data_IF_700058249072
#
_entry.id   IF_700058249072
#
_cell.length_a   1.000
_cell.length_b   1.000
_cell.length_c   1.000
_cell.angle_alpha   90.00
_cell.angle_beta   90.00
_cell.angle_gamma   90.00
#
_symmetry.space_group_name_H-M   'P 1'
#
loop_
_entity.id
_entity.type
_entity.pdbx_description
1 polymer ?
#
# COMPACT_ATOMS: atom_id res chain seq x y z
N UNK A 1 13.65 -15.27 4.74
CA UNK A 1 15.13 -14.52 4.03
C UNK A 1 15.45 -15.11 2.64
N UNK A 2 15.91 -15.99 2.80
CA UNK A 2 16.00 -16.54 1.12
C UNK A 2 15.69 -16.10 -0.16
N UNK A 3 13.84 -16.34 0.03
CA UNK A 3 12.96 -15.73 -0.93
C UNK A 3 12.71 -14.52 -1.40
N UNK A 4 12.96 -13.75 -0.39
CA UNK A 4 13.06 -12.34 -0.89
C UNK A 4 14.36 -11.59 -1.53
N UNK A 5 15.43 -12.44 -0.81
CA UNK A 5 16.93 -12.19 -1.84
C UNK A 5 16.47 -12.95 -3.10
N UNK A 6 16.24 -14.24 -3.27
CA UNK A 6 15.66 -14.76 -4.44
C UNK A 6 14.87 -13.96 -5.72
N UNK A 7 14.17 -13.01 -5.41
CA UNK A 7 13.01 -12.08 -5.69
C UNK A 7 13.92 -11.02 -5.97
N UNK A 8 14.86 -10.44 -5.22
CA UNK A 8 15.50 -8.85 -5.92
C UNK A 8 16.87 -9.30 -7.02
N UNK A 9 17.72 -10.38 -6.81
CA UNK A 9 18.06 -11.03 -7.56
C UNK A 9 17.78 -11.42 -9.05
N UNK A 10 16.01 -12.12 -8.99
CA UNK A 10 15.44 -12.12 -10.07
C UNK A 10 14.66 -10.34 -10.60
N UNK A 11 14.80 -9.50 -9.91
CA UNK A 11 13.83 -8.38 -10.85
C UNK A 11 15.40 -7.60 -11.06
N UNK A 12 16.82 -7.69 -10.96
CA UNK A 12 17.68 -7.10 -10.66
C UNK A 12 17.94 -7.80 -12.67
N UNK A 13 17.52 -8.71 -12.71
CA UNK A 13 18.31 -9.35 -14.11
C UNK A 13 17.13 -9.44 -14.79
N UNK A 14 15.95 -8.85 -14.64
CA UNK A 14 14.75 -8.55 -15.97
C UNK A 14 15.39 -7.37 -16.82
N UNK A 15 15.21 -8.19 -17.97
CA UNK A 15 15.50 -7.10 -19.61
C UNK A 15 13.77 -6.91 -20.29
N UNK A 16 13.29 -5.64 -20.58
CA UNK A 16 14.69 -4.17 -19.46
C UNK A 16 14.25 -4.48 -17.86
N UNK A 17 15.08 -4.01 -17.70
CA UNK A 17 14.75 -3.83 -16.25
C UNK A 17 13.68 -3.02 -15.94
N UNK A 18 13.04 -2.72 -14.99
CA UNK A 18 11.90 -2.35 -14.66
C UNK A 18 12.19 -0.48 -13.98
N UNK A 19 11.79 0.14 -14.04
CA UNK A 19 11.36 1.61 -13.01
C UNK A 19 11.37 1.60 -11.82
N UNK A 20 10.82 0.80 -11.70
CA UNK A 20 10.15 0.75 -10.03
C UNK A 20 9.51 -0.72 -9.69
N UNK A 21 9.69 -1.18 -8.32
CA UNK A 21 9.00 -2.52 -7.86
C UNK A 21 8.19 -2.16 -6.94
N UNK A 22 7.27 -2.72 -7.00
CA UNK A 22 5.97 -2.18 -5.46
C UNK A 22 5.79 -3.68 -4.66
N UNK A 23 5.20 -3.27 -3.61
CA UNK A 23 5.30 -4.29 -2.99
C UNK A 23 4.18 -4.07 -1.42
N UNK A 24 3.06 -4.81 -2.41
CA UNK A 24 1.54 -4.18 -2.06
C UNK A 24 0.77 -4.61 -0.27
N UNK A 25 1.76 -4.04 0.82
CA UNK A 25 1.70 -4.49 1.77
C UNK A 25 2.08 -5.61 2.31
N UNK A 26 2.25 -5.84 3.83
CA UNK A 26 2.65 -6.58 4.42
C UNK A 26 4.26 -7.06 4.39
N UNK A 27 4.87 -5.81 4.49
CA UNK A 27 6.55 -5.85 4.27
C UNK A 27 7.22 -6.76 5.50
N UNK A 28 6.46 -6.08 6.83
CA UNK A 28 6.89 -7.45 7.90
C UNK A 28 5.77 -8.38 8.37
N UNK A 29 5.57 -8.83 9.29
CA UNK A 29 5.18 -9.83 9.44
C UNK A 29 4.32 -9.86 11.01
N UNK A 30 5.22 -9.57 12.11
CA UNK A 30 4.62 -9.52 13.44
C UNK A 30 3.93 -8.42 13.36
N UNK A 31 2.59 -8.63 14.04
CA UNK A 31 1.58 -7.72 14.58
C UNK A 31 1.79 -7.79 15.86
N UNK A 32 2.25 -8.16 16.77
CA UNK A 32 2.07 -8.18 18.45
C UNK A 32 2.85 -6.96 18.69
N UNK A 33 2.05 -5.70 19.69
CA UNK A 33 2.55 -4.32 19.86
C UNK A 33 3.71 -5.05 21.32
N UNK A 34 3.64 -6.53 21.79
CA UNK A 34 4.97 -6.50 22.84
C UNK A 34 5.69 -7.05 21.68
N UNK A 35 5.93 -7.47 20.60
CA UNK A 35 6.66 -8.14 20.59
C UNK A 35 7.90 -7.50 19.16
N UNK A 36 8.31 -5.82 20.28
CA UNK A 36 9.09 -4.74 19.22
C UNK A 36 10.59 -5.48 19.10
N UNK A 37 11.15 -6.22 19.56
CA UNK A 37 12.39 -6.82 18.83
C UNK A 37 11.95 -7.58 17.60
N UNK A 38 11.13 -8.21 17.19
CA UNK A 38 11.21 -9.28 16.26
C UNK A 38 10.39 -8.20 15.11
N UNK A 39 9.52 -6.94 15.21
CA UNK A 39 9.39 -6.15 14.32
C UNK A 39 10.62 -5.07 14.17
N UNK A 40 11.41 -4.91 15.10
CA UNK A 40 12.69 -4.08 14.17
C UNK A 40 13.57 -4.91 13.53
N UNK A 41 13.87 -6.21 14.08
CA UNK A 41 14.57 -7.16 12.94
C UNK A 41 13.90 -7.61 11.90
N UNK A 42 12.55 -7.25 11.50
CA UNK A 42 11.98 -7.53 10.21
C UNK A 42 11.94 -6.24 9.13
N UNK A 43 11.86 -5.24 9.71
CA UNK A 43 12.22 -4.05 9.29
C UNK A 43 13.87 -3.88 8.32
N UNK A 44 14.44 -4.11 9.89
CA UNK A 44 16.06 -3.83 9.10
C UNK A 44 16.49 -5.02 8.11
N UNK A 45 15.44 -6.54 8.53
CA UNK A 45 16.05 -7.28 6.83
C UNK A 45 15.34 -7.23 5.89
N UNK A 46 13.93 -6.71 5.81
CA UNK A 46 13.45 -6.13 4.70
C UNK A 46 14.53 -5.16 3.82
N UNK A 47 14.76 -3.99 4.84
CA UNK A 47 15.52 -2.95 4.34
C UNK A 47 16.85 -3.27 3.63
N UNK A 48 17.66 -4.27 4.48
CA UNK A 48 18.76 -4.89 3.95
C UNK A 48 18.46 -5.52 2.85
N UNK A 49 17.77 -6.33 2.49
CA UNK A 49 17.11 -6.88 1.25
C UNK A 49 17.01 -6.20 0.49
N UNK A 50 16.04 -5.34 0.49
CA UNK A 50 15.38 -4.78 -0.40
C UNK A 50 16.48 -3.07 -1.14
N UNK A 51 17.71 -3.07 -0.22
CA UNK A 51 18.81 -2.05 -0.41
C UNK A 51 19.34 -2.83 -1.95
N UNK A 52 19.45 -4.00 -1.85
CA UNK A 52 20.33 -4.36 -2.83
C UNK A 52 19.49 -4.53 -4.22
N UNK A 53 18.26 -3.76 -4.91
CA UNK A 53 17.67 -3.66 -5.98
C UNK A 53 18.59 -2.63 -6.30
N UNK A 54 18.72 -3.04 -7.72
CA UNK A 54 19.75 -2.01 -8.57
C UNK A 54 19.55 -0.71 -8.71
N UNK A 55 20.15 0.22 -8.76
CA UNK A 55 19.99 1.38 -8.49
C UNK A 55 19.34 3.05 -8.97
N UNK A 56 19.15 2.17 -10.48
CA UNK A 56 17.83 2.28 -10.97
C UNK A 56 16.26 1.85 -10.97
N UNK A 57 16.42 0.99 -9.98
CA UNK A 57 14.68 0.53 -9.61
C UNK A 57 14.56 1.20 -8.46
N UNK A 58 13.30 2.00 -8.67
CA UNK A 58 12.64 2.76 -7.64
C UNK A 58 12.15 1.20 -6.61
N UNK A 59 11.90 1.27 -5.16
CA UNK A 59 11.07 0.71 -4.24
C UNK A 59 10.21 1.57 -3.93
N UNK A 60 8.92 1.36 -4.51
CA UNK A 60 7.52 1.89 -3.91
C UNK A 60 6.84 0.49 -2.47
N UNK A 61 6.50 1.07 -1.55
CA UNK A 61 5.75 0.42 -0.20
C UNK A 61 4.79 0.91 -0.18
N UNK A 62 3.71 -0.26 -0.19
CA UNK A 62 2.13 -0.21 -0.05
C UNK A 62 2.42 -0.54 1.56
N UNK A 63 1.54 0.17 2.59
CA UNK A 63 1.07 -0.80 3.71
C UNK A 63 -0.10 -1.52 4.10
N UNK A 64 0.03 -2.64 4.63
CA UNK A 64 -1.07 -3.88 5.21
C UNK A 64 -1.09 -3.95 6.41
N UNK A 65 -2.42 -4.56 6.98
CA UNK A 65 -2.20 -4.67 8.39
C UNK A 65 -1.20 -5.57 8.88
N UNK A 66 -0.26 -5.94 8.38
CA UNK A 66 0.99 -6.47 9.03
C UNK A 66 1.93 -5.09 9.60
N UNK A 67 1.74 -3.97 8.77
CA UNK A 67 2.87 -3.17 8.86
C UNK A 67 2.21 -1.62 9.85
N UNK A 68 0.60 -1.04 9.41
CA UNK A 68 -0.03 -0.29 10.71
C UNK A 68 -0.94 -1.04 11.77
N UNK A 69 -1.25 -2.18 11.60
CA UNK A 69 -2.14 -3.00 12.56
C UNK A 69 -3.06 -3.16 11.61
N UNK A 70 -4.07 -4.04 12.20
CA UNK A 70 -5.83 -4.08 11.63
C UNK A 70 -6.46 -2.98 12.01
N UNK A 71 -6.08 -2.09 12.63
CA UNK A 71 -6.89 -1.53 13.56
C UNK A 71 -6.13 -0.63 14.14
N UNK A 72 -5.67 0.45 12.60
CA UNK A 72 -4.53 1.50 12.91
C UNK A 72 -4.62 2.67 14.10
N UNK A 73 -3.57 3.11 14.47
CA UNK A 73 -3.48 4.42 15.22
C UNK A 73 -2.70 5.16 14.87
N UNK A 74 -2.50 6.31 15.50
CA UNK A 74 -1.42 7.00 15.16
C UNK A 74 0.34 7.36 15.46
N UNK A 75 0.12 6.43 16.27
CA UNK A 75 1.85 5.93 16.47
C UNK A 75 2.68 4.44 15.24
N UNK A 76 1.15 3.59 15.17
CA UNK A 76 1.49 2.79 13.96
C UNK A 76 1.92 3.39 12.76
N UNK A 77 1.06 4.29 12.19
CA UNK A 77 1.20 5.16 11.09
C UNK A 77 2.37 5.82 10.85
N UNK A 78 2.55 6.75 12.26
CA UNK A 78 4.08 7.06 12.25
C UNK A 78 5.26 6.10 12.27
N UNK A 79 5.46 4.80 13.21
CA UNK A 79 6.24 3.89 12.53
C UNK A 79 6.22 3.70 11.21
N UNK A 80 5.28 3.54 10.52
CA UNK A 80 5.55 2.93 9.52
C UNK A 80 6.32 4.31 8.58
N UNK A 81 5.72 5.42 9.09
CA UNK A 81 6.10 6.83 8.25
C UNK A 81 7.73 6.97 8.21
N UNK A 82 8.05 6.28 9.41
CA UNK A 82 9.56 6.75 9.56
C UNK A 82 10.13 5.36 9.27
N UNK A 83 10.15 4.39 8.63
CA UNK A 83 10.71 3.50 8.42
C UNK A 83 10.53 3.20 6.49
N UNK A 84 9.04 3.05 6.04
CA UNK A 84 8.92 2.94 5.08
C UNK A 84 8.51 4.63 3.57
N UNK A 85 8.32 5.47 4.92
CA UNK A 85 7.78 6.63 3.61
C UNK A 85 6.44 7.07 4.02
N UNK A 86 5.79 7.65 3.22
CA UNK A 86 4.84 8.16 3.24
C UNK A 86 3.20 6.83 3.03
N UNK A 87 2.61 6.47 3.67
CA UNK A 87 1.23 5.34 3.80
C UNK A 87 0.13 5.60 2.52
N UNK A 88 0.07 6.69 2.01
CA UNK A 88 -0.29 7.17 0.50
C UNK A 88 0.16 8.13 0.01
N UNK A 89 -0.10 8.34 -1.31
CA UNK A 89 0.77 9.45 -2.27
C UNK A 89 1.02 8.84 -3.83
N UNK A 90 0.91 9.69 -4.29
CA UNK A 90 0.66 9.76 -5.87
C UNK A 90 2.18 9.71 -6.49
N UNK A 91 2.71 9.58 -7.79
CA UNK A 91 3.73 9.59 -8.22
C UNK A 91 3.47 9.28 -9.95
N UNK A 92 4.67 9.98 -11.30
CA UNK A 92 4.29 9.84 -12.54
C UNK A 92 5.27 8.65 -12.97
N UNK A 93 4.93 7.85 -14.16
CA UNK A 93 5.88 7.61 -14.15
C UNK A 93 5.77 6.86 -15.85
N UNK A 94 6.25 7.18 -16.59
CA UNK A 94 5.89 7.17 -18.33
C UNK A 94 4.57 7.37 -18.62
N UNK A 95 4.53 8.36 -18.02
CA UNK A 95 2.94 9.32 -18.83
C UNK A 95 1.46 8.74 -17.93
N UNK A 96 2.03 7.90 -17.17
CA UNK A 96 1.16 7.25 -16.08
C UNK A 96 0.67 7.84 -14.82
N UNK A 97 0.05 7.93 -14.22
CA UNK A 97 -0.35 8.59 -12.95
C UNK A 97 -0.46 7.06 -11.62
N UNK A 98 0.46 7.38 -11.32
CA UNK A 98 0.14 6.02 -10.29
C UNK A 98 0.04 6.31 -8.22
N UNK A 99 -1.17 5.85 -7.80
CA UNK A 99 -1.73 6.12 -6.87
C UNK A 99 -1.49 4.90 -5.39
N UNK A 100 -0.71 5.36 -4.66
CA UNK A 100 -0.72 4.17 -3.49
C UNK A 100 -1.45 4.65 -2.37
N UNK A 101 -2.32 3.58 -2.22
CA UNK A 101 -3.42 3.74 -0.70
C UNK A 101 -3.54 3.19 0.14
N UNK A 102 -3.18 3.42 1.63
CA UNK A 102 -3.41 2.85 2.66
C UNK A 102 -4.81 2.86 3.10
N UNK A 103 -5.36 1.02 2.47
CA UNK A 103 -6.48 0.34 2.54
C UNK A 103 -7.07 0.07 3.48
N UNK A 104 -5.85 0.60 5.00
CA UNK A 104 -6.87 -0.25 5.90
C UNK A 104 -7.11 1.05 6.93
N UNK A 105 -7.18 2.53 6.14
CA UNK A 105 -8.31 3.32 6.26
C UNK A 105 -9.65 2.81 5.96
N UNK A 106 -10.05 2.04 5.44
CA UNK A 106 -11.42 1.65 4.59
C UNK A 106 -11.32 0.42 5.18
N UNK A 107 -10.51 -0.44 6.23
CA UNK A 107 -11.13 -1.57 6.58
C UNK A 107 -11.73 -0.90 8.19
N UNK A 108 -10.81 -0.30 8.75
CA UNK A 108 -11.33 0.31 9.93
C UNK A 108 -10.34 1.29 10.26
N UNK A 109 -11.29 2.92 10.60
CA UNK A 109 -10.65 4.15 10.86
C UNK A 109 -11.09 4.45 11.72
N UNK A 110 -11.29 3.78 13.52
CA UNK A 110 -12.15 4.10 14.60
C UNK A 110 -11.31 4.83 14.99
N UNK A 111 -9.67 4.50 14.94
CA UNK A 111 -8.97 5.27 16.02
C UNK A 111 -7.65 6.61 14.59
N UNK A 112 -8.11 6.54 13.77
CA UNK A 112 -7.28 7.38 12.87
C UNK A 112 -7.86 8.06 11.81
N UNK A 113 -9.51 8.30 11.97
CA UNK A 113 -10.19 9.08 11.60
C UNK A 113 -10.30 9.99 10.66
N UNK A 114 -9.65 11.36 11.18
CA UNK A 114 -8.64 12.44 10.68
C UNK A 114 -8.21 12.22 9.36
N UNK A 115 -6.69 10.97 9.49
CA UNK A 115 -6.13 10.49 8.47
C UNK A 115 -6.78 9.73 7.29
N UNK A 116 -8.08 8.93 7.25
CA UNK A 116 -8.70 8.59 6.35
C UNK A 116 -9.58 9.65 5.73
N UNK A 117 -10.03 10.86 6.46
CA UNK A 117 -10.50 11.81 6.03
C UNK A 117 -9.33 12.98 5.13
N UNK A 118 -8.11 12.85 4.73
CA UNK A 118 -7.28 13.67 4.64
C UNK A 118 -7.36 12.53 3.58
N UNK A 119 -6.81 11.41 3.54
CA UNK A 119 -6.81 10.55 1.89
C UNK A 119 -8.03 10.43 1.37
N UNK A 120 -9.38 10.75 1.62
CA UNK A 120 -10.92 10.79 1.19
C UNK A 120 -10.36 11.85 0.10
N UNK A 121 -10.10 13.18 0.57
CA UNK A 121 -10.15 14.53 -0.06
C UNK A 121 -9.47 13.99 -1.21
N UNK A 122 -7.86 13.43 -0.80
CA UNK A 122 -6.28 13.88 -1.50
C UNK A 122 -6.91 12.78 -2.70
N UNK A 123 -7.74 11.44 -2.33
CA UNK A 123 -7.71 10.85 -3.65
C UNK A 123 -8.93 11.45 -4.35
N UNK A 124 -10.03 12.21 -3.77
CA UNK A 124 -10.63 12.98 -4.62
C UNK A 124 -10.25 14.11 -5.56
N UNK A 125 -9.29 14.53 -5.04
CA UNK A 125 -8.72 15.68 -6.06
C UNK A 125 -8.06 15.10 -6.64
N UNK A 126 -6.92 13.99 -6.73
CA UNK A 126 -6.14 13.41 -7.79
C UNK A 126 -6.87 12.64 -8.67
N UNK A 127 -8.44 12.07 -8.40
CA UNK A 127 -8.85 11.44 -9.87
C UNK A 127 -10.06 12.87 -10.26
N UNK A 128 -9.99 13.67 -9.63
CA UNK A 128 -10.84 14.96 -10.31
C UNK A 128 -9.67 15.70 -11.42
N UNK A 129 -8.05 15.96 -10.80
CA UNK A 129 -7.47 16.69 -11.27
C UNK A 129 -6.83 15.98 -12.66
N UNK A 130 -6.95 14.69 -12.63
CA UNK A 130 -6.30 13.88 -13.78
C UNK A 130 -7.35 12.96 -14.44
N UNK A 131 -8.99 13.28 -14.62
CA UNK A 131 -9.76 12.76 -15.03
C UNK A 131 -9.39 12.26 -16.71
N UNK A 132 -9.76 11.61 -17.49
CA UNK A 132 -9.63 10.77 -18.44
C UNK A 132 -8.06 10.24 -18.87
N UNK A 133 -7.16 10.83 -17.38
CA UNK A 133 -5.82 10.03 -17.32
C UNK A 133 -5.28 8.67 -17.27
N UNK A 134 -4.30 8.27 -17.72
CA UNK A 134 -4.32 6.48 -17.18
C UNK A 134 -3.82 6.56 -15.89
N UNK A 135 -4.77 5.96 -14.71
CA UNK A 135 -4.32 6.26 -13.14
C UNK A 135 -4.35 4.39 -13.25
N UNK A 136 -3.52 4.02 -12.00
CA UNK A 136 -3.34 2.58 -11.89
C UNK A 136 -2.89 2.85 -10.26
N UNK A 137 -3.57 1.62 -9.35
CA UNK A 137 -3.79 2.16 -7.77
C UNK A 137 -3.36 1.03 -7.34
N UNK A 138 -2.69 1.16 -6.32
CA UNK A 138 -2.01 0.19 -5.49
C UNK A 138 -2.24 0.02 -3.65
N UNK A 139 -3.06 -0.77 -3.76
CA UNK A 139 -3.34 -1.17 -2.57
C UNK A 139 -2.80 -2.72 -1.94
N UNK A 140 -3.28 -2.66 -0.15
CA UNK A 140 -3.01 -3.68 0.16
C UNK A 140 -4.54 -4.54 0.03
N UNK A 141 -5.52 -4.18 0.47
CA UNK A 141 -6.19 -5.12 1.26
C UNK A 141 -7.18 -5.08 -0.51
N UNK A 142 -7.86 -5.64 -1.19
CA UNK A 142 -8.45 -5.78 -2.32
C UNK A 142 -10.50 -4.92 -1.98
N UNK A 143 -10.78 -4.42 -3.11
CA UNK A 143 -12.20 -3.74 -3.03
C UNK A 143 -12.89 -5.50 -2.59
N UNK A 144 -12.76 -6.74 -3.53
CA UNK A 144 -13.46 -7.74 -3.36
C UNK A 144 -12.52 -8.50 -3.64
N UNK A 145 -12.80 -9.88 -3.41
CA UNK A 145 -11.71 -10.85 -3.58
C UNK A 145 -12.60 -11.82 -5.14
N UNK A 146 -13.43 -12.49 -5.31
CA UNK A 146 -14.07 -13.25 -6.14
C UNK A 146 -15.45 -12.27 -6.81
N UNK A 147 -15.92 -11.56 -6.55
CA UNK A 147 -16.76 -10.88 -6.64
C UNK A 147 -17.59 -9.77 -6.17
N UNK A 148 -18.07 -8.30 -7.04
CA UNK A 148 -18.18 -6.94 -6.01
C UNK A 148 -19.38 -7.12 -4.84
N UNK A 149 -19.90 -7.93 -5.14
CA UNK A 149 -21.16 -8.80 -3.98
C UNK A 149 -21.16 -9.54 -2.90
N UNK A 150 -19.59 -10.15 -2.91
CA UNK A 150 -19.36 -10.83 -2.20
C UNK A 150 -19.52 -10.38 -0.38
N UNK A 151 -20.02 -10.97 0.53
CA UNK A 151 -20.44 -10.87 2.03
C UNK A 151 -19.04 -9.75 2.42
N UNK A 152 -18.82 -8.66 3.78
CA UNK A 152 -17.74 -8.66 4.19
C UNK A 152 -17.07 -10.06 4.47
N UNK A 153 -15.53 -9.81 4.47
CA UNK A 153 -14.91 -11.32 5.34
C UNK A 153 -13.41 -9.76 5.33
N UNK A 154 -12.69 -10.99 6.34
CA UNK A 154 -11.02 -10.98 6.47
C UNK A 154 -10.53 -9.98 5.36
N UNK A 155 -10.60 -10.60 4.37
CA UNK A 155 -9.93 -9.88 2.89
C UNK A 155 -10.05 -8.76 2.20
N UNK A 156 -11.99 -8.42 2.23
CA UNK A 156 -12.12 -7.28 1.83
C UNK A 156 -12.50 -6.27 2.14
N UNK A 157 -12.92 -4.94 1.63
CA UNK A 157 -13.31 -3.93 2.30
C UNK A 157 -15.00 -3.87 2.51
N UNK A 158 -15.42 -3.43 3.49
CA UNK A 158 -16.49 -3.69 3.66
C UNK A 158 -17.87 -2.81 2.38
N UNK A 159 -18.96 -3.80 2.21
CA UNK A 159 -19.83 -3.63 1.27
C UNK A 159 -20.25 -1.94 0.51
N UNK A 160 -19.89 -1.40 1.22
CA UNK A 160 -21.11 0.16 1.72
C UNK A 160 -19.92 0.76 0.56
N UNK A 161 -18.28 0.95 1.51
CA UNK A 161 -17.08 1.32 1.35
C UNK A 161 -16.84 0.94 0.01
N UNK A 162 -17.11 -0.37 -0.24
CA UNK A 162 -16.54 -0.67 -1.75
C UNK A 162 -17.36 -0.19 -2.86
N UNK A 163 -18.97 -0.30 -2.75
CA UNK A 163 -19.65 0.36 -3.69
C UNK A 163 -19.10 1.84 -4.22
N UNK A 164 -19.21 2.49 -3.14
CA UNK A 164 -19.17 4.22 -3.48
C UNK A 164 -17.46 4.69 -3.83
N UNK A 165 -16.68 3.63 -3.59
CA UNK A 165 -15.11 4.02 -4.14
C UNK A 165 -14.81 3.21 -5.49
N UNK A 166 -15.83 2.16 -6.11
CA UNK A 166 -15.95 1.45 -7.11
C UNK A 166 -16.49 2.18 -7.85
N UNK A 167 -17.63 3.06 -7.75
CA UNK A 167 -17.89 4.09 -8.81
C UNK A 167 -17.61 5.42 -8.88
N UNK A 168 -17.01 5.98 -7.62
CA UNK A 168 -15.76 7.11 -7.59
C UNK A 168 -14.37 6.55 -8.94
N UNK A 169 -14.15 5.74 -8.65
CA UNK A 169 -12.74 5.48 -9.65
C UNK A 169 -13.08 5.13 -11.11
N UNK A 170 -14.30 4.48 -10.96
CA UNK A 170 -15.00 4.30 -12.80
C UNK A 170 -15.24 5.73 -12.88
N UNK A 171 -15.72 6.90 -12.49
CA UNK A 171 -16.02 8.07 -12.67
C UNK A 171 -14.82 9.28 -13.35
N UNK A 172 -13.54 8.61 -12.96
CA UNK A 172 -12.85 9.40 -12.68
C UNK A 172 -12.13 9.41 -13.79
N UNK A 173 -12.43 8.02 -14.90
CA UNK A 173 -12.12 7.22 -16.61
C UNK A 173 -11.51 6.39 -16.65
#
# INVERSE_FOLDING_TARGET
MEKAICAVDKINNLTPRPQFVVICGDLINELSDDATEIKELQINDFQQIFSKLHPSISLVCVCGNHDVGNIPNEDSINKYREHFGQDYFSFWCGGVLFLVMNTQYYKNRDNVKKHAEEQDQWLTEKLNDNKGQRIIVFQHIPWFVENVDEKTQYFNINENFRKNMLEKMHAAG
#
